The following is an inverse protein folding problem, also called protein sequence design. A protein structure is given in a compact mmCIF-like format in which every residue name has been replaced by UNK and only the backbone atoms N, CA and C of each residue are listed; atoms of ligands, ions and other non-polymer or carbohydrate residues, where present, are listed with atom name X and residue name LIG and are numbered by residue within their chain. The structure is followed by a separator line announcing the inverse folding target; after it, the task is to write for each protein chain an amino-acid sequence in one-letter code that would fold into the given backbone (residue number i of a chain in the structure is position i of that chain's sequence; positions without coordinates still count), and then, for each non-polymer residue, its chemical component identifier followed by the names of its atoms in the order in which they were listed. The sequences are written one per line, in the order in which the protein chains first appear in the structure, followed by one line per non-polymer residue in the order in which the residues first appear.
data_IF_990324120502
#
_entry.id   IF_990324120502
#
_cell.length_a   1.000
_cell.length_b   1.000
_cell.length_c   1.000
_cell.angle_alpha   90.00
_cell.angle_beta   90.00
_cell.angle_gamma   90.00
#
_symmetry.space_group_name_H-M   'P 1'
#
loop_
_entity.id
_entity.type
_entity.pdbx_description
1 polymer ?
#
# COMPACT_ATOMS: atom_id res chain seq x y z
N UNK A 1 0.11 -16.02 -14.39
CA UNK A 1 -1.41 -15.26 -13.73
C UNK A 1 -0.69 -13.64 -14.22
N UNK A 2 -1.85 -12.56 -14.86
CA UNK A 2 -1.71 -11.41 -15.41
C UNK A 2 -1.14 -10.24 -13.46
N UNK A 3 -1.39 -10.55 -12.60
CA UNK A 3 -0.94 -9.98 -11.55
C UNK A 3 0.80 -10.52 -11.33
N UNK A 4 1.26 -11.30 -10.90
CA UNK A 4 2.56 -11.62 -11.17
C UNK A 4 3.31 -11.35 -12.34
N UNK A 5 2.96 -10.63 -13.47
CA UNK A 5 4.07 -10.41 -14.14
C UNK A 5 3.96 -8.90 -14.02
N UNK A 6 2.92 -8.28 -13.68
CA UNK A 6 2.68 -6.89 -13.61
C UNK A 6 3.67 -6.32 -12.07
N UNK A 7 3.37 -7.60 -11.11
CA UNK A 7 4.39 -7.50 -9.62
C UNK A 7 5.98 -7.33 -10.69
N UNK A 8 6.59 -8.35 -11.20
CA UNK A 8 8.01 -8.28 -11.11
C UNK A 8 8.78 -7.10 -12.42
N UNK A 9 7.57 -6.44 -13.03
CA UNK A 9 8.12 -5.90 -13.95
C UNK A 9 8.61 -4.35 -13.62
N UNK A 10 7.94 -3.41 -13.12
CA UNK A 10 7.91 -2.27 -12.32
C UNK A 10 6.79 -1.70 -11.76
N UNK A 11 7.04 -0.40 -11.22
CA UNK A 11 6.19 0.65 -10.57
C UNK A 11 4.77 1.13 -11.62
N UNK A 12 4.82 1.20 -12.87
CA UNK A 12 4.18 1.37 -13.93
C UNK A 12 3.32 0.52 -14.49
N UNK A 13 3.88 -0.75 -14.63
CA UNK A 13 3.26 -2.05 -14.37
C UNK A 13 2.26 -2.30 -13.50
N UNK A 14 2.83 -2.26 -12.12
CA UNK A 14 1.82 -2.38 -10.94
C UNK A 14 0.71 -2.13 -10.92
N UNK A 15 0.98 -0.16 -11.19
CA UNK A 15 -0.39 0.72 -11.26
C UNK A 15 -0.46 0.76 -12.24
N UNK A 16 -0.63 0.12 -13.48
CA UNK A 16 -1.74 0.16 -14.57
C UNK A 16 -2.76 -1.00 -14.37
N UNK A 17 -2.39 -2.17 -13.32
CA UNK A 17 -3.68 -3.15 -13.53
C UNK A 17 -4.69 -2.97 -12.04
N UNK A 18 -3.82 -1.73 -10.92
CA UNK A 18 -4.26 -1.63 -9.70
C UNK A 18 -5.64 -0.37 -9.54
N UNK A 19 -6.93 -0.67 -9.03
CA UNK A 19 -8.17 0.65 -9.01
C UNK A 19 -7.05 1.94 -8.96
N UNK A 20 -7.58 2.81 -9.47
CA UNK A 20 -7.18 4.41 -9.73
C UNK A 20 -7.25 5.06 -8.29
N UNK A 21 -8.21 4.68 -7.90
CA UNK A 21 -8.53 5.02 -6.43
C UNK A 21 -7.79 4.62 -5.83
N UNK A 22 -6.78 3.07 -5.32
CA UNK A 22 -6.10 2.79 -4.44
C UNK A 22 -4.37 3.34 -5.38
N UNK A 23 -4.26 3.56 -6.19
CA UNK A 23 -3.47 3.73 -6.66
C UNK A 23 -2.71 5.53 -6.78
N UNK A 24 -3.82 6.17 -6.61
CA UNK A 24 -3.57 7.74 -6.00
C UNK A 24 -3.87 7.48 -4.71
N UNK A 25 -4.06 6.08 -3.40
CA UNK A 25 -3.87 6.36 -1.96
C UNK A 25 -3.04 5.67 -1.17
N UNK A 26 -2.17 4.84 -2.04
CA UNK A 26 -1.76 3.86 -1.27
C UNK A 26 -0.50 3.56 -2.07
N UNK A 27 0.90 3.88 -1.21
CA UNK A 27 2.54 3.77 -1.39
C UNK A 27 2.62 2.97 -2.31
N UNK A 28 3.20 2.64 -3.02
CA UNK A 28 3.96 1.51 -3.86
C UNK A 28 4.17 0.50 -3.10
N UNK A 29 4.90 0.80 -2.58
CA UNK A 29 5.58 -0.39 -1.73
C UNK A 29 4.42 -1.04 -0.69
N UNK A 30 3.54 -0.23 0.05
CA UNK A 30 2.73 -1.12 0.55
C UNK A 30 1.74 -1.72 -0.34
N UNK A 31 1.31 -1.51 -1.52
CA UNK A 31 0.47 -1.89 -2.87
C UNK A 31 1.26 -3.18 -3.03
N UNK A 32 2.83 -3.09 -3.18
CA UNK A 32 3.22 -3.88 -3.51
C UNK A 32 3.64 -5.56 -2.97
N UNK A 33 3.51 -5.35 -1.57
CA UNK A 33 2.83 -6.44 -0.37
C UNK A 33 1.88 -6.85 -0.73
N UNK A 34 0.80 -5.85 -0.27
CA UNK A 34 -0.42 -6.51 -0.88
C UNK A 34 -0.82 -7.30 -1.92
N UNK A 35 0.17 -7.11 -3.35
CA UNK A 35 -0.05 -7.95 -4.22
C UNK A 35 0.49 -9.21 -4.25
N UNK A 36 1.72 -9.00 -3.72
CA UNK A 36 2.56 -9.65 -3.11
C UNK A 36 1.44 -11.10 -2.43
N UNK A 37 1.26 -10.46 -1.06
CA UNK A 37 0.32 -11.51 -0.67
C UNK A 37 -1.34 -12.44 -1.26
N UNK A 38 -1.61 -11.34 -2.22
CA UNK A 38 -2.94 -11.75 -3.24
C UNK A 38 -2.33 -12.92 -4.07
N UNK A 39 -1.19 -12.58 -4.41
CA UNK A 39 -0.46 -13.69 -5.17
C UNK A 39 -0.44 -15.26 -4.66
N UNK A 40 -0.20 -15.56 -3.24
CA UNK A 40 0.42 -16.28 -2.43
C UNK A 40 -1.21 -16.75 -2.21
N UNK A 41 -1.57 -16.26 -1.57
CA UNK A 41 -3.14 -17.02 -1.58
C UNK A 41 -4.02 -17.57 -2.25
N UNK A 42 -3.81 -16.92 -3.77
CA UNK A 42 -4.86 -17.66 -5.09
C UNK A 42 -3.57 -18.53 -5.34
N UNK A 43 -2.37 -18.67 -4.97
CA UNK A 43 -1.50 -20.23 -5.62
C UNK A 43 -2.55 -21.23 -5.74
N UNK A 44 -2.31 -22.19 -7.04
CA UNK A 44 -2.39 -23.31 -7.06
C UNK A 44 -1.87 -24.62 -5.86
N UNK A 45 -0.69 -23.79 -6.05
CA UNK A 45 -0.05 -24.79 -4.65
C UNK A 45 -0.59 -24.82 -3.39
N UNK A 46 -1.13 -25.48 -2.77
CA UNK A 46 -1.65 -24.98 -1.11
C UNK A 46 -0.90 -24.95 -0.63
N UNK A 47 0.97 -25.34 -0.68
CA UNK A 47 1.80 -24.99 0.26
C UNK A 47 2.24 -23.51 0.21
N UNK A 48 2.30 -23.16 -0.88
CA UNK A 48 2.50 -21.84 -1.35
C UNK A 48 1.39 -20.38 -0.30
N UNK A 49 0.22 -21.06 -0.19
CA UNK A 49 -0.69 -20.24 0.73
C UNK A 49 0.04 -19.87 2.09
N UNK A 50 -0.66 -18.84 2.45
CA UNK A 50 -0.05 -18.29 3.55
C UNK A 50 -1.39 -18.57 4.55
N UNK A 51 -0.77 -18.90 6.17
CA UNK A 51 -1.63 -19.28 7.10
C UNK A 51 -2.42 -18.01 6.99
N UNK A 52 -3.71 -17.95 8.17
CA UNK A 52 -4.30 -16.62 8.05
C UNK A 52 -3.50 -15.84 8.89
N UNK A 53 -2.78 -16.33 9.91
CA UNK A 53 -2.13 -15.77 10.77
C UNK A 53 -0.69 -14.92 9.94
N UNK A 54 -0.11 -15.79 9.63
CA UNK A 54 0.71 -15.07 8.02
C UNK A 54 0.16 -13.45 7.40
N UNK A 55 -1.20 -14.24 6.95
CA UNK A 55 -2.17 -13.19 6.32
C UNK A 55 -2.34 -12.09 7.07
N UNK A 56 -2.74 -11.88 7.59
CA UNK A 56 -3.27 -10.98 9.04
C UNK A 56 -1.59 -10.23 9.42
N UNK A 57 -0.71 -11.27 9.61
CA UNK A 57 1.05 -10.35 9.93
C UNK A 57 1.00 -9.12 8.59
N UNK A 58 1.26 -9.77 7.38
CA UNK A 58 1.50 -9.50 6.05
C UNK A 58 0.46 -7.76 5.46
N UNK A 59 -0.91 -8.01 5.94
CA UNK A 59 -1.65 -7.09 5.81
C UNK A 59 -1.44 -6.15 6.63
N UNK A 60 -1.09 -6.08 7.92
CA UNK A 60 -0.64 -5.63 9.29
C UNK A 60 0.76 -4.38 9.11
N UNK A 61 1.89 -5.32 8.42
CA UNK A 61 2.54 -4.37 8.03
C UNK A 61 2.80 -3.79 6.49
N UNK A 62 1.66 -4.01 5.56
CA UNK A 62 1.77 -3.20 4.52
C UNK A 62 0.66 -2.06 5.23
N UNK A 63 -0.15 -2.14 5.86
CA UNK A 63 -0.44 -0.86 6.89
C UNK A 63 0.40 0.11 7.42
N UNK A 64 1.29 -0.34 8.24
CA UNK A 64 2.67 0.35 8.69
C UNK A 64 3.11 0.36 7.86
N UNK A 65 3.79 0.52 6.90
CA UNK A 65 4.53 1.14 5.62
C UNK A 65 3.23 2.18 4.69
N UNK A 66 2.56 1.83 4.62
CA UNK A 66 1.36 3.04 3.86
C UNK A 66 1.56 4.17 5.13
N UNK A 67 1.68 4.27 6.42
CA UNK A 67 1.43 4.63 7.50
C UNK A 67 2.33 6.09 7.58
N UNK A 68 3.56 5.12 7.31
CA UNK A 68 4.97 5.91 7.11
C UNK A 68 4.55 6.67 5.88
N UNK A 69 4.44 6.46 4.74
CA UNK A 69 4.18 7.42 3.28
C UNK A 69 3.34 8.70 3.70
N UNK A 70 2.48 8.75 4.03
CA UNK A 70 1.58 9.96 4.39
C UNK A 70 2.63 10.66 5.52
N UNK A 71 3.33 10.46 6.74
CA UNK A 71 3.99 11.40 7.64
C UNK A 71 4.39 12.53 7.13
N UNK A 72 4.75 12.51 5.87
CA UNK A 72 5.78 13.60 5.36
C UNK A 72 4.67 14.69 4.72
N UNK A 73 3.69 14.41 4.42
CA UNK A 73 2.84 15.73 3.70
C UNK A 73 2.33 16.59 5.17
N UNK A 74 3.01 17.63 5.87
CA UNK A 74 2.73 18.45 6.42
C UNK A 74 1.65 19.23 5.53
N UNK A 75 0.55 19.11 5.87
CA UNK A 75 -0.05 20.67 5.23
C UNK A 75 -0.02 21.29 6.57
N UNK A 76 0.84 22.50 6.81
CA UNK A 76 0.60 23.58 7.40
C UNK A 76 -0.13 24.74 6.63
N UNK A 77 -1.57 24.31 7.08
CA UNK A 77 -2.68 25.44 6.53
C UNK A 77 -3.47 25.47 7.60
N UNK A 78 -3.49 26.15 9.07
CA UNK A 78 -4.46 26.69 9.74
C UNK A 78 -3.85 27.57 10.94
N UNK A 79 -4.16 28.30 10.39
CA UNK A 79 -4.25 30.04 10.49
C UNK A 79 -3.39 30.43 11.74
N UNK A 80 -2.24 31.17 11.18
CA UNK A 80 -1.70 32.51 11.87
C UNK A 80 -2.47 33.62 11.53
N UNK A 81 -3.15 34.11 12.07
CA UNK A 81 -3.63 35.50 12.43
C UNK A 81 -4.93 35.44 13.41
N UNK A 82 -4.94 36.09 14.56
CA UNK A 82 -4.36 37.35 14.95
C UNK A 82 -4.52 37.28 16.61
N UNK A 83 -4.01 37.49 17.14
CA UNK A 83 -3.85 38.41 18.23
C UNK A 83 -3.34 39.54 18.23
N UNK A 84 -4.27 40.44 18.80
CA UNK A 84 -4.16 41.84 19.21
C UNK A 84 -3.64 41.77 20.95
N UNK A 85 -2.69 42.14 21.21
CA UNK A 85 -2.12 42.85 22.19
C UNK A 85 -3.21 43.67 22.76
N UNK A 86 -3.39 43.76 23.94
CA UNK A 86 -3.52 44.94 25.23
C UNK A 86 -5.14 44.45 25.78
#
# INVERSE_FOLDING_TARGET
MQLQVSLTTDEIARRSIVDPVVHKQCSDESMKRVMELCVRCVSEDPSERPSVEDALWNLQFAAQVQNSWGGDSIDTTRESTASPAQ
#
